data_IF_883345244400
#
_entry.id   IF_883345244400
#
_cell.length_a   1.000
_cell.length_b   1.000
_cell.length_c   1.000
_cell.angle_alpha   90.00
_cell.angle_beta   90.00
_cell.angle_gamma   90.00
#
_symmetry.space_group_name_H-M   'P 1'
#
loop_
_entity.id
_entity.type
_entity.pdbx_description
1 polymer ?
#
# COMPACT_ATOMS: atom_id res chain seq x y z
N UNK A 1 12.21 7.29 12.41
CA UNK A 1 11.38 6.06 11.37
C UNK A 1 12.39 4.99 12.12
N UNK A 2 11.43 4.19 13.20
CA UNK A 2 12.17 3.08 13.32
C UNK A 2 11.65 2.07 13.11
N UNK A 3 12.67 1.10 12.73
CA UNK A 3 13.66 0.03 11.93
C UNK A 3 13.58 -1.20 12.88
N UNK A 4 12.10 -1.45 12.67
CA UNK A 4 11.98 -2.56 13.54
C UNK A 4 12.77 -3.73 13.09
N UNK A 5 13.50 -4.17 13.72
CA UNK A 5 14.86 -5.46 13.04
C UNK A 5 13.57 -6.88 13.02
N UNK A 6 13.49 -7.33 11.83
CA UNK A 6 13.31 -8.63 11.91
C UNK A 6 14.08 -10.02 13.36
N UNK A 7 13.04 -10.31 14.09
CA UNK A 7 13.73 -11.07 14.95
C UNK A 7 14.71 -12.35 14.49
N UNK A 8 15.80 -12.01 15.03
CA UNK A 8 17.01 -12.20 15.03
C UNK A 8 17.09 -14.18 15.22
N UNK A 9 15.86 -14.86 15.55
CA UNK A 9 15.83 -16.20 15.96
C UNK A 9 15.17 -17.05 14.91
N UNK A 10 14.77 -16.26 13.96
CA UNK A 10 14.25 -16.50 12.29
C UNK A 10 14.86 -17.09 11.78
N UNK A 11 15.59 -18.39 11.63
CA UNK A 11 16.29 -19.10 10.92
C UNK A 11 15.92 -19.43 9.42
N UNK A 12 14.51 -19.15 8.84
CA UNK A 12 13.67 -19.26 7.49
C UNK A 12 12.78 -18.13 7.98
N UNK A 13 11.95 -18.38 6.32
CA UNK A 13 10.69 -17.78 6.69
C UNK A 13 9.92 -17.66 7.01
N UNK A 14 9.63 -17.10 7.66
CA UNK A 14 8.08 -17.11 8.86
C UNK A 14 6.80 -15.95 8.03
N UNK A 15 5.14 -17.13 7.75
CA UNK A 15 4.72 -16.19 7.46
C UNK A 15 4.05 -15.72 8.59
N UNK A 16 4.09 -14.45 8.50
CA UNK A 16 3.35 -13.51 9.59
C UNK A 16 1.80 -13.26 9.16
N UNK A 17 1.24 -13.15 10.13
CA UNK A 17 -0.37 -13.36 10.19
C UNK A 17 -0.51 -11.88 10.05
N UNK A 18 -2.10 -11.71 8.93
CA UNK A 18 -2.01 -10.70 8.06
C UNK A 18 -0.99 -9.46 7.24
N UNK A 19 0.16 -10.64 6.81
CA UNK A 19 0.95 -9.82 6.39
C UNK A 19 0.09 -9.77 4.58
N UNK A 20 -0.35 -10.58 4.07
CA UNK A 20 -1.06 -10.59 3.07
C UNK A 20 -2.09 -9.28 3.02
N UNK A 21 -2.07 -8.44 3.83
CA UNK A 21 -3.87 -7.55 4.08
C UNK A 21 -2.25 -6.40 3.43
N UNK A 22 -1.25 -6.11 3.79
CA UNK A 22 -0.20 -4.99 3.52
C UNK A 22 0.41 -4.99 2.00
N UNK A 23 0.28 -6.35 1.66
CA UNK A 23 0.91 -6.63 0.20
C UNK A 23 -0.29 -6.48 -0.45
N UNK A 24 -1.28 -6.83 -0.33
CA UNK A 24 -2.37 -6.91 -1.03
C UNK A 24 -2.82 -4.97 -1.46
N UNK A 25 -2.79 -4.15 -0.30
CA UNK A 25 -2.41 -2.74 -0.26
C UNK A 25 -1.67 -2.29 -1.32
N UNK A 26 -0.64 -2.53 -1.45
CA UNK A 26 0.92 -2.24 -2.24
C UNK A 26 0.44 -2.72 -2.98
N UNK A 27 0.21 -3.73 -3.89
CA UNK A 27 -0.71 -4.66 -5.11
C UNK A 27 -1.36 -3.44 -5.83
N UNK A 28 -2.42 -3.11 -4.62
CA UNK A 28 -3.66 -2.05 -5.75
C UNK A 28 -3.60 -0.91 -5.55
N UNK A 29 -2.34 -0.17 -5.21
CA UNK A 29 -1.47 0.99 -5.28
C UNK A 29 -0.63 0.76 -6.54
N UNK A 30 0.33 0.08 -7.21
CA UNK A 30 0.53 -0.26 -7.94
C UNK A 30 -0.05 -0.11 -9.36
N UNK A 31 -1.99 0.03 -9.13
CA UNK A 31 -2.73 0.30 -10.40
C UNK A 31 -2.12 1.80 -10.53
N UNK A 32 -1.76 2.73 -10.25
CA UNK A 32 -1.86 4.29 -10.04
C UNK A 32 -0.56 4.19 -10.51
N UNK A 33 -1.15 5.15 -11.74
CA UNK A 33 0.43 4.89 -12.72
C UNK A 33 1.57 6.22 -12.47
N UNK A 34 0.68 6.87 -11.58
CA UNK A 34 1.17 8.51 -11.10
C UNK A 34 2.32 7.66 -9.90
N UNK A 35 2.01 6.59 -8.88
CA UNK A 35 2.97 5.96 -8.09
C UNK A 35 4.15 4.93 -8.54
N UNK A 36 3.74 5.06 -10.14
CA UNK A 36 5.17 3.73 -10.72
C UNK A 36 6.52 4.36 -10.20
N UNK A 37 6.64 5.49 -10.01
CA UNK A 37 8.34 6.13 -9.79
C UNK A 37 8.64 6.99 -8.99
N UNK A 38 8.97 7.52 -7.97
CA UNK A 38 8.87 8.55 -7.41
C UNK A 38 9.21 9.94 -7.93
N UNK A 39 8.29 10.75 -8.57
CA UNK A 39 8.18 11.44 -9.31
C UNK A 39 8.27 13.26 -7.79
N UNK A 40 8.13 12.67 -7.04
CA UNK A 40 7.76 13.95 -6.41
C UNK A 40 8.33 14.71 -5.56
N UNK A 41 8.68 16.15 -5.56
CA UNK A 41 9.74 16.59 -5.15
C UNK A 41 10.11 16.89 -3.35
N UNK A 42 8.95 16.20 -2.62
CA UNK A 42 8.67 16.50 -1.68
C UNK A 42 7.68 15.23 -1.25
N UNK A 43 7.82 14.85 0.15
CA UNK A 43 7.97 13.84 1.35
C UNK A 43 5.99 13.92 1.39
N UNK A 44 5.69 15.62 1.47
CA UNK A 44 4.21 15.92 1.81
C UNK A 44 3.41 15.50 0.41
N UNK A 45 3.73 15.65 -0.87
CA UNK A 45 3.22 15.59 -2.13
C UNK A 45 3.09 14.26 -2.44
N UNK A 46 4.23 13.16 -2.10
CA UNK A 46 4.14 11.84 -2.11
C UNK A 46 2.96 10.89 -1.20
N UNK A 47 2.83 11.91 -0.18
CA UNK A 47 1.94 11.32 0.74
C UNK A 47 0.58 11.54 0.60
N UNK A 48 0.36 12.53 -0.18
CA UNK A 48 -1.09 13.34 -0.52
C UNK A 48 -1.73 11.82 -2.03
N UNK A 49 -0.25 11.92 -2.67
CA UNK A 49 -0.22 11.27 -3.66
C UNK A 49 -1.10 9.25 -3.22
N UNK A 50 -0.41 9.27 -2.58
CA UNK A 50 -0.23 7.81 -1.85
C UNK A 50 -2.06 7.89 -0.93
N UNK A 51 -2.33 9.06 -0.36
CA UNK A 51 -3.93 9.22 0.29
C UNK A 51 -4.73 9.33 -1.27
N UNK A 52 -4.65 10.11 -2.03
CA UNK A 52 -5.71 10.33 -3.32
C UNK A 52 -5.44 8.70 -3.63
N UNK A 53 -4.65 8.35 -4.34
CA UNK A 53 -4.82 6.74 -4.69
C UNK A 53 -5.62 5.54 -3.96
N UNK A 54 -5.29 5.57 -2.88
CA UNK A 54 -6.12 4.82 -1.69
C UNK A 54 -7.73 5.36 -1.81
N UNK A 55 -7.79 6.52 -1.68
CA UNK A 55 -9.58 7.09 -1.77
C UNK A 55 -10.13 6.76 -3.00
N UNK A 56 -9.58 7.04 -4.08
CA UNK A 56 -10.10 6.35 -5.92
C UNK A 56 -10.02 5.14 -5.81
N UNK A 57 -9.46 4.63 -5.25
CA UNK A 57 -9.64 3.08 -5.03
C UNK A 57 -10.19 2.18 -4.42
N UNK A 58 -10.56 3.18 -3.59
CA UNK A 58 -11.90 2.74 -2.52
C UNK A 58 -13.27 2.93 -2.83
N UNK A 59 -13.58 4.28 -3.71
CA UNK A 59 -14.94 5.08 -4.05
C UNK A 59 -15.37 3.93 -5.49
N UNK A 60 -14.49 3.52 -6.30
CA UNK A 60 -14.70 3.02 -6.94
C UNK A 60 -14.91 1.07 -6.55
N UNK A 61 -14.65 0.38 -5.51
CA UNK A 61 -15.55 -0.53 -4.73
C UNK A 61 -16.45 -0.07 -4.49
N UNK A 62 -16.91 0.99 -3.57
CA UNK A 62 -18.01 0.94 -3.14
C UNK A 62 -19.28 1.00 -4.14
N UNK A 63 -18.55 1.99 -5.18
CA UNK A 63 -19.38 2.39 -6.56
C UNK A 63 -20.23 0.67 -7.03
N UNK A 64 -18.98 -0.04 -6.95
CA UNK A 64 -18.99 -1.12 -7.43
C UNK A 64 -19.64 -2.29 -7.11
N UNK A 65 -19.95 -2.61 -5.23
CA UNK A 65 -20.60 -3.32 -4.57
C UNK A 65 -22.21 -2.53 -4.31
N UNK A 66 -22.56 -1.50 -4.81
CA UNK A 66 -23.62 -0.94 -4.72
C UNK A 66 -24.25 -1.24 -6.19
N UNK A 67 -23.76 -1.20 -7.13
CA UNK A 67 -24.68 -2.13 -8.31
C UNK A 67 -24.06 -3.66 -8.42
N UNK A 68 -23.90 -4.26 -7.77
CA UNK A 68 -23.95 -5.98 -7.69
C UNK A 68 -24.72 -6.35 -6.36
#
# INVERSE_FOLDING_TARGET
MEIVKRSDHAKAFTVLPRRWVVERTFAWLGRCRRLAKDWERSIASAEAWITIAHIRMLTRRLARYRYR
#
